data_IF_113231314217
#
_entry.id   IF_113231314217
#
_cell.length_a   1.000
_cell.length_b   1.000
_cell.length_c   1.000
_cell.angle_alpha   90.00
_cell.angle_beta   90.00
_cell.angle_gamma   90.00
#
_symmetry.space_group_name_H-M   'P 1'
#
loop_
_entity.id
_entity.type
_entity.pdbx_description
1 polymer ?
#
# COMPACT_ATOMS: atom_id res chain seq x y z
N UNK A 1 -36.86 -8.98 46.04
CA UNK A 1 -35.81 -7.89 46.60
C UNK A 1 -34.59 -8.25 45.43
N UNK A 2 -34.41 -9.30 45.03
CA UNK A 2 -33.41 -9.64 44.15
C UNK A 2 -32.59 -8.46 42.72
N UNK A 3 -34.01 -8.63 42.00
CA UNK A 3 -33.67 -7.34 41.14
C UNK A 3 -33.24 -6.22 41.24
N UNK A 4 -33.53 -4.86 42.32
CA UNK A 4 -33.25 -4.30 42.32
C UNK A 4 -31.33 -3.53 42.66
N UNK A 5 -30.81 -5.31 43.10
CA UNK A 5 -29.21 -5.47 43.42
C UNK A 5 -28.54 -5.37 42.68
N UNK A 6 -29.07 -6.11 41.25
CA UNK A 6 -28.43 -6.28 40.07
C UNK A 6 -28.16 -5.01 39.27
N UNK A 7 -29.26 -3.91 39.24
CA UNK A 7 -29.42 -2.87 38.67
C UNK A 7 -28.11 -1.90 39.27
N UNK A 8 -28.31 -1.84 40.55
CA UNK A 8 -26.88 -1.24 41.21
C UNK A 8 -25.76 -1.42 40.69
N UNK A 9 -25.68 -2.65 40.66
CA UNK A 9 -24.24 -3.60 40.52
C UNK A 9 -24.07 -2.95 38.99
N UNK A 10 -25.01 -3.18 38.08
CA UNK A 10 -24.80 -2.50 36.75
C UNK A 10 -23.97 -0.72 36.62
N UNK A 11 -25.45 -0.11 37.34
CA UNK A 11 -24.67 1.46 37.39
C UNK A 11 -23.25 1.59 37.88
N UNK A 12 -23.35 0.73 38.81
CA UNK A 12 -21.38 1.21 39.72
C UNK A 12 -20.60 0.60 38.49
N UNK A 13 -20.56 -0.46 37.61
CA UNK A 13 -19.44 -0.87 37.01
C UNK A 13 -19.57 0.32 35.85
N UNK A 14 -20.32 0.65 34.95
CA UNK A 14 -20.91 1.43 33.65
C UNK A 14 -20.07 3.10 34.37
N UNK A 15 -20.15 3.24 35.90
CA UNK A 15 -19.96 4.21 35.82
C UNK A 15 -18.08 4.60 36.70
N UNK A 16 -17.66 3.50 37.23
CA UNK A 16 -16.92 2.93 37.33
C UNK A 16 -15.73 2.92 35.93
N UNK A 17 -16.08 2.26 35.09
CA UNK A 17 -15.32 2.50 33.74
C UNK A 17 -15.12 3.46 33.03
N UNK A 18 -16.37 4.52 32.97
CA UNK A 18 -16.42 5.67 32.51
C UNK A 18 -15.37 6.83 33.09
N UNK A 19 -15.28 6.63 34.89
CA UNK A 19 -14.68 7.37 35.54
C UNK A 19 -13.10 6.64 36.07
N UNK A 20 -12.54 6.03 35.28
CA UNK A 20 -11.46 4.82 35.08
C UNK A 20 -11.09 5.41 33.68
N UNK A 21 -11.64 6.38 32.47
CA UNK A 21 -10.82 6.39 31.23
C UNK A 21 -10.63 7.82 31.89
N UNK A 22 -11.66 8.90 32.26
CA UNK A 22 -11.51 9.83 32.50
C UNK A 22 -10.29 10.49 33.48
N UNK A 23 -10.25 9.74 34.31
CA UNK A 23 -9.16 10.04 35.45
C UNK A 23 -7.97 9.78 34.98
N UNK A 24 -7.93 8.50 33.99
CA UNK A 24 -6.54 8.26 33.11
C UNK A 24 -6.08 9.07 32.27
N UNK A 25 -6.89 10.23 31.85
CA UNK A 25 -6.83 10.72 31.04
C UNK A 25 -6.32 12.28 31.78
N UNK A 26 -7.04 12.29 33.03
CA UNK A 26 -6.70 13.17 33.92
C UNK A 26 -5.50 13.15 34.28
N UNK A 27 -4.94 11.96 34.86
CA UNK A 27 -3.61 11.28 35.29
C UNK A 27 -2.57 11.87 34.19
N UNK A 28 -2.93 11.09 33.33
CA UNK A 28 -1.79 11.59 31.97
C UNK A 28 -1.49 12.88 31.97
N UNK A 29 -2.40 13.94 31.62
CA UNK A 29 -2.16 15.58 31.93
C UNK A 29 -1.30 15.69 32.88
N UNK A 30 -1.58 15.18 34.22
CA UNK A 30 -0.62 15.81 35.61
C UNK A 30 0.87 15.19 34.95
N UNK A 31 0.92 13.89 34.77
CA UNK A 31 2.40 13.53 34.30
C UNK A 31 2.85 14.46 33.32
N UNK A 32 2.29 14.62 32.22
CA UNK A 32 2.81 15.61 31.37
C UNK A 32 3.46 16.40 31.71
N UNK A 33 2.20 17.11 32.40
CA UNK A 33 2.35 18.60 32.78
C UNK A 33 4.02 18.71 34.00
N UNK A 34 3.76 18.27 35.14
CA UNK A 34 5.06 17.84 35.44
C UNK A 34 6.43 17.24 35.29
N UNK A 35 6.26 16.41 34.25
CA UNK A 35 7.22 16.17 32.83
C UNK A 35 8.15 16.74 32.78
N UNK A 36 7.27 18.18 32.27
CA UNK A 36 7.64 19.37 31.33
C UNK A 36 8.37 20.29 32.12
N UNK A 37 8.13 20.25 33.44
CA UNK A 37 8.57 20.79 34.61
C UNK A 37 10.11 20.09 34.59
N UNK A 38 10.51 19.39 34.75
CA UNK A 38 11.89 18.36 34.89
C UNK A 38 12.72 17.68 33.66
N UNK A 39 13.64 18.33 33.19
CA UNK A 39 14.00 18.28 31.60
C UNK A 39 14.64 16.52 31.83
N UNK A 40 14.75 15.72 33.23
CA UNK A 40 15.10 14.52 33.33
C UNK A 40 14.34 13.55 32.90
N UNK A 41 13.10 14.18 33.76
CA UNK A 41 11.78 13.17 33.63
C UNK A 41 10.83 13.47 32.13
N UNK A 42 11.47 14.29 31.52
CA UNK A 42 11.03 14.43 30.25
C UNK A 42 11.68 13.76 28.68
N UNK A 43 12.86 13.58 29.20
CA UNK A 43 14.16 12.91 28.49
C UNK A 43 13.87 11.30 28.61
N UNK A 44 13.08 11.20 30.20
CA UNK A 44 12.82 9.83 30.29
C UNK A 44 11.18 9.30 29.62
N UNK A 45 10.56 10.08 29.51
CA UNK A 45 9.32 9.74 29.01
C UNK A 45 9.46 9.99 27.80
N UNK A 46 10.27 10.95 27.10
CA UNK A 46 10.63 10.51 25.61
C UNK A 46 10.92 9.56 25.23
N UNK A 47 12.06 9.10 25.44
CA UNK A 47 12.79 7.98 25.36
C UNK A 47 11.48 6.88 25.58
N UNK A 48 10.93 6.45 26.43
CA UNK A 48 9.44 5.52 26.84
C UNK A 48 8.88 5.60 25.48
N UNK A 49 8.30 6.67 25.34
CA UNK A 49 7.18 7.32 24.11
C UNK A 49 7.93 6.33 22.60
N UNK A 50 9.44 6.93 22.21
CA UNK A 50 9.85 6.49 21.24
C UNK A 50 9.89 4.79 20.90
N UNK A 51 10.47 4.49 22.42
CA UNK A 51 10.30 2.97 22.07
C UNK A 51 8.92 2.32 21.93
N UNK A 52 7.88 2.70 23.15
CA UNK A 52 7.12 2.29 22.40
C UNK A 52 5.99 2.52 21.74
N UNK A 53 6.54 3.72 21.07
CA UNK A 53 5.98 4.06 19.46
C UNK A 53 6.36 2.62 18.58
N UNK A 54 7.38 2.67 18.80
CA UNK A 54 8.57 2.30 17.57
C UNK A 54 7.86 0.68 18.03
N UNK A 55 8.07 -0.27 18.79
CA UNK A 55 7.46 -1.26 18.84
C UNK A 55 5.87 -1.57 18.55
N UNK A 56 5.10 -0.46 18.63
CA UNK A 56 3.98 -0.76 17.98
C UNK A 56 3.28 -0.66 16.98
N UNK A 57 4.44 0.22 15.87
CA UNK A 57 4.40 0.47 14.56
C UNK A 57 5.00 -0.66 13.86
N UNK A 58 6.11 -1.20 14.60
CA UNK A 58 7.16 -2.66 14.05
C UNK A 58 5.86 -3.47 13.90
N UNK A 59 4.93 -3.95 15.36
CA UNK A 59 3.48 -5.13 15.64
C UNK A 59 2.65 -4.45 14.53
N UNK A 60 2.45 -2.99 13.98
CA UNK A 60 1.56 -2.64 13.03
C UNK A 60 1.98 -2.93 11.88
N UNK A 61 3.25 -3.29 11.38
CA UNK A 61 3.90 -3.37 10.17
C UNK A 61 3.66 -4.44 10.09
N UNK A 62 4.03 -5.50 10.59
CA UNK A 62 4.49 -6.87 10.91
C UNK A 62 2.74 -7.90 10.79
N UNK A 63 1.87 -7.29 11.13
CA UNK A 63 0.48 -7.39 11.03
C UNK A 63 0.07 -6.91 9.55
N UNK A 64 0.71 -5.97 8.88
CA UNK A 64 0.08 -5.87 7.85
C UNK A 64 0.71 -6.62 6.47
N UNK A 65 1.66 -6.57 6.89
CA UNK A 65 2.83 -7.67 6.37
C UNK A 65 2.57 -9.30 6.00
N UNK A 66 1.96 -9.93 7.35
CA UNK A 66 1.51 -11.24 7.28
C UNK A 66 -0.01 -11.02 5.97
N UNK A 67 -0.91 -10.06 6.72
CA UNK A 67 -2.04 -10.11 5.46
C UNK A 67 -2.03 -9.87 3.91
N UNK A 68 -0.26 -9.64 3.69
CA UNK A 68 0.05 -9.11 2.31
C UNK A 68 0.52 -10.22 1.65
N UNK A 69 1.13 -10.96 2.44
CA UNK A 69 1.40 -12.48 1.85
C UNK A 69 0.43 -13.46 1.45
N UNK A 70 -0.39 -13.30 1.57
CA UNK A 70 -1.44 -14.24 0.72
C UNK A 70 -1.32 -13.75 -1.14
N UNK A 71 -1.28 -14.88 -1.77
CA UNK A 71 -0.42 -14.80 -3.46
C UNK A 71 -2.06 -14.73 -3.81
N UNK A 72 -2.35 -13.51 -4.29
CA UNK A 72 -3.13 -13.18 -5.52
C UNK A 72 -2.56 -11.79 -6.08
N UNK A 73 -1.41 -12.57 -6.96
CA UNK A 73 -0.64 -11.21 -8.53
C UNK A 73 -0.43 -12.86 -9.00
N UNK A 74 -1.19 -12.95 -9.86
CA UNK A 74 -0.76 -13.71 -10.94
C UNK A 74 0.23 -12.96 -11.76
N UNK A 75 1.50 -13.68 -11.32
CA UNK A 75 2.84 -13.19 -12.27
C UNK A 75 1.98 -13.43 -14.19
N UNK A 76 1.95 -12.19 -14.78
CA UNK A 76 1.68 -11.92 -15.74
C UNK A 76 3.10 -12.28 -16.55
N UNK A 77 3.56 -13.21 -16.79
CA UNK A 77 4.81 -12.71 -18.42
C UNK A 77 4.64 -11.85 -18.85
N UNK A 78 5.99 -11.12 -18.61
CA UNK A 78 6.09 -9.14 -19.46
C UNK A 78 6.73 -10.18 -21.22
N UNK A 79 6.56 -10.56 -21.61
CA UNK A 79 7.28 -11.22 -23.32
C UNK A 79 5.95 -11.80 -23.88
N UNK A 80 5.72 -11.39 -25.12
CA UNK A 80 4.34 -11.07 -25.88
C UNK A 80 3.61 -10.15 -26.07
N UNK A 81 4.07 -9.09 -25.43
CA UNK A 81 2.78 -8.10 -25.44
C UNK A 81 3.57 -7.23 -26.79
N UNK A 82 2.79 -7.49 -28.09
CA UNK A 82 2.21 -6.51 -28.77
C UNK A 82 1.07 -6.98 -30.07
N UNK A 83 0.66 -7.86 -30.34
CA UNK A 83 -0.13 -8.17 -31.05
C UNK A 83 -1.59 -9.09 -30.86
N UNK A 84 -1.57 -9.97 -29.86
CA UNK A 84 -3.13 -10.47 -28.90
C UNK A 84 -3.46 -9.99 -28.13
N UNK A 85 -3.32 -8.82 -27.40
CA UNK A 85 -3.70 -8.55 -26.37
C UNK A 85 -5.18 -7.43 -26.55
N UNK A 86 -5.06 -7.02 -27.32
CA UNK A 86 -6.54 -5.74 -28.06
C UNK A 86 -7.90 -6.46 -27.97
N UNK A 87 -7.79 -8.06 -28.88
CA UNK A 87 -9.18 -8.95 -28.85
C UNK A 87 -10.07 -9.24 -27.44
N UNK A 88 -8.46 -9.76 -26.18
CA UNK A 88 -8.83 -10.30 -24.48
C UNK A 88 -9.22 -9.58 -23.87
N UNK A 89 -8.69 -8.15 -23.97
CA UNK A 89 -8.96 -7.37 -23.03
C UNK A 89 -10.23 -6.36 -23.56
N UNK A 90 -10.61 -6.62 -24.78
CA UNK A 90 -11.62 -5.34 -25.68
C UNK A 90 -13.17 -6.35 -25.62
N UNK A 91 -12.68 -7.88 -25.21
CA UNK A 91 -14.19 -8.40 -24.64
C UNK A 91 -14.05 -8.59 -23.18
N UNK A 92 -13.42 -8.58 -22.14
CA UNK A 92 -13.89 -8.24 -21.19
C UNK A 92 -13.98 -7.32 -20.80
N UNK A 93 -13.60 -6.43 -20.93
CA UNK A 93 -14.27 -4.77 -21.45
C UNK A 93 -15.93 -4.87 -21.51
N UNK A 94 -16.04 -5.42 -22.75
CA UNK A 94 -17.17 -5.15 -23.51
C UNK A 94 -18.27 -6.17 -22.31
N UNK A 95 -17.89 -7.21 -21.93
CA UNK A 95 -18.64 -7.96 -20.96
C UNK A 95 -18.63 -7.68 -20.22
N UNK A 96 -18.35 -6.51 -19.16
CA UNK A 96 -18.03 -5.88 -18.07
C UNK A 96 -19.35 -4.44 -18.23
N UNK A 97 -19.07 -3.79 -18.89
CA UNK A 97 -19.71 -2.36 -20.23
C UNK A 97 -21.71 -3.38 -20.22
N UNK A 98 -21.71 -4.44 -20.80
CA UNK A 98 -23.13 -5.67 -20.92
C UNK A 98 -23.75 -5.74 -19.45
N UNK A 99 -23.03 -6.11 -18.14
CA UNK A 99 -22.67 -6.06 -17.29
C UNK A 99 -23.18 -5.01 -16.14
N UNK A 100 -22.77 -4.01 -16.55
CA UNK A 100 -22.82 -2.53 -15.95
C UNK A 100 -24.65 -1.92 -16.86
N UNK A 101 -24.97 -2.26 -17.91
CA UNK A 101 -25.72 -1.66 -18.24
C UNK A 101 -27.48 -2.37 -17.73
N UNK A 102 -26.95 -3.83 -17.70
CA UNK A 102 -27.77 -5.11 -17.02
C UNK A 102 -28.25 -4.27 -15.59
N UNK A 103 -27.54 -3.92 -14.72
CA UNK A 103 -27.68 -3.59 -13.33
C UNK A 103 -28.36 -2.16 -13.28
N UNK A 104 -27.85 -1.48 -14.43
CA UNK A 104 -28.63 -0.25 -14.29
C UNK A 104 -30.02 -0.34 -15.06
N UNK A 105 -30.82 -1.18 -15.98
CA UNK A 105 -32.10 -1.71 -16.25
C UNK A 105 -32.72 -2.20 -15.23
N UNK A 106 -31.77 -2.90 -14.57
CA UNK A 106 -32.28 -3.66 -13.00
C UNK A 106 -32.44 -2.49 -12.01
N UNK A 107 -31.89 -1.81 -11.61
CA UNK A 107 -31.81 -0.33 -10.89
C UNK A 107 -33.18 0.33 -11.64
N UNK A 108 -33.14 0.67 -12.29
CA UNK A 108 -34.52 1.43 -13.34
C UNK A 108 -35.81 0.75 -12.47
N UNK A 109 -36.06 -0.70 -13.03
CA UNK A 109 -37.10 -1.47 -12.43
C UNK A 109 -37.60 -1.36 -11.39
N UNK A 110 -36.48 -1.78 -10.46
CA UNK A 110 -36.27 -1.55 -8.77
C UNK A 110 -37.15 -0.09 -8.15
N UNK A 111 -36.85 0.71 -9.06
CA UNK A 111 -36.88 2.31 -8.78
C UNK A 111 -38.62 2.87 -9.20
N UNK A 112 -39.51 1.90 -10.00
CA UNK A 112 -40.49 1.74 -10.55
C UNK A 112 -41.46 1.05 -10.03
N UNK A 113 -40.65 -0.04 -9.39
CA UNK A 113 -41.51 -0.63 -8.48
C UNK A 113 -42.20 0.10 -7.13
N UNK A 114 -40.53 0.54 -6.65
CA UNK A 114 -40.58 1.43 -5.15
C UNK A 114 -41.60 2.82 -5.70
N UNK A 115 -41.66 3.34 -6.54
CA UNK A 115 -42.18 4.32 -7.09
C UNK A 115 -43.85 4.21 -7.30
N UNK A 116 -44.46 2.91 -7.60
CA UNK A 116 -45.24 2.62 -7.97
C UNK A 116 -46.41 1.80 -6.48
N UNK A 117 -45.50 1.14 -6.15
CA UNK A 117 -45.78 0.80 -4.16
C UNK A 117 -45.71 1.87 -3.09
N UNK A 118 -45.35 3.03 -3.22
CA UNK A 118 -45.49 4.26 -3.00
C UNK A 118 -46.42 5.00 -3.22
N UNK A 119 -47.65 4.45 -4.11
CA UNK A 119 -48.35 5.52 -5.13
C UNK A 119 -47.93 6.81 -5.48
N UNK A 120 -46.78 7.05 -5.73
CA UNK A 120 -46.47 8.75 -5.99
C UNK A 120 -46.63 9.24 -7.34
N UNK A 121 -47.10 10.08 -7.16
CA UNK A 121 -47.50 10.87 -8.37
C UNK A 121 -46.66 11.70 -9.26
N UNK A 122 -46.91 11.59 -10.70
CA UNK A 122 -45.89 11.21 -11.55
C UNK A 122 -44.34 12.52 -11.45
N UNK A 123 -45.08 13.79 -10.95
CA UNK A 123 -44.26 15.16 -10.97
C UNK A 123 -43.53 15.04 -9.80
N UNK A 124 -43.53 13.85 -8.88
CA UNK A 124 -42.82 13.12 -7.45
C UNK A 124 -41.99 12.31 -8.33
N UNK A 125 -42.11 11.57 -8.68
CA UNK A 125 -41.53 10.18 -9.57
C UNK A 125 -40.32 11.23 -10.09
N UNK A 126 -40.85 12.31 -11.34
CA UNK A 126 -39.53 13.12 -11.75
C UNK A 126 -38.68 13.50 -11.42
N UNK A 127 -39.48 14.43 -10.32
CA UNK A 127 -38.14 14.80 -9.37
C UNK A 127 -37.23 13.90 -8.35
N UNK A 128 -37.76 13.02 -7.79
CA UNK A 128 -36.27 11.86 -7.16
C UNK A 128 -36.12 11.36 -8.34
N UNK A 129 -36.50 11.01 -9.78
CA UNK A 129 -35.52 10.36 -10.60
C UNK A 129 -34.15 11.12 -10.93
N UNK A 130 -34.50 12.72 -11.03
CA UNK A 130 -33.69 13.96 -11.24
C UNK A 130 -32.75 13.72 -9.93
N UNK A 131 -33.17 13.45 -8.61
CA UNK A 131 -32.07 13.89 -7.57
C UNK A 131 -31.40 12.44 -7.62
N UNK A 132 -31.65 11.20 -8.16
CA UNK A 132 -31.10 10.08 -8.12
C UNK A 132 -29.86 10.43 -8.58
N UNK A 133 -30.00 10.66 -10.16
CA UNK A 133 -29.17 11.20 -11.28
C UNK A 133 -28.48 11.98 -10.88
N UNK A 134 -28.33 13.10 -10.11
CA UNK A 134 -27.35 14.21 -9.66
C UNK A 134 -26.53 13.34 -8.45
N UNK A 135 -27.04 12.42 -7.82
CA UNK A 135 -26.62 12.13 -6.76
C UNK A 135 -25.84 10.54 -7.41
N UNK A 136 -25.89 10.05 -8.28
CA UNK A 136 -25.12 9.26 -9.10
C UNK A 136 -23.99 10.09 -9.96
N UNK A 137 -24.16 10.83 -10.24
CA UNK A 137 -23.08 11.79 -10.89
C UNK A 137 -22.29 12.37 -9.91
N UNK A 138 -22.44 12.93 -8.98
CA UNK A 138 -21.91 13.18 -7.21
C UNK A 138 -20.24 11.60 -7.37
N UNK A 139 -21.53 10.84 -6.83
CA UNK A 139 -20.84 9.44 -6.71
C UNK A 139 -19.46 9.06 -7.74
N UNK A 140 -19.78 9.37 -8.95
CA UNK A 140 -19.08 9.35 -9.82
C UNK A 140 -17.84 10.12 -9.93
N UNK A 141 -17.97 11.19 -9.77
CA UNK A 141 -16.98 12.27 -9.67
C UNK A 141 -15.74 11.83 -7.84
N UNK A 142 -16.73 11.69 -6.91
CA UNK A 142 -15.67 11.09 -6.26
C UNK A 142 -14.77 10.16 -5.92
N UNK A 143 -15.75 8.82 -6.54
CA UNK A 143 -14.61 7.65 -7.17
C UNK A 143 -13.55 8.08 -7.72
N UNK A 144 -13.69 8.89 -9.23
CA UNK A 144 -12.65 9.30 -9.78
C UNK A 144 -11.44 9.98 -9.11
N UNK A 145 -12.14 11.05 -8.28
CA UNK A 145 -11.02 11.42 -7.07
C UNK A 145 -10.33 10.85 -6.23
N UNK A 146 -11.07 9.67 -5.94
CA UNK A 146 -10.13 9.05 -4.59
C UNK A 146 -9.46 8.05 -5.62
N UNK A 147 -9.80 7.63 -6.77
CA UNK A 147 -8.94 6.78 -7.38
C UNK A 147 -7.57 7.64 -8.10
N UNK A 148 -7.61 9.28 -8.34
CA UNK A 148 -6.30 9.84 -8.66
C UNK A 148 -5.80 10.23 -7.63
N UNK A 149 -6.16 10.38 -5.56
CA UNK A 149 -5.55 10.66 -4.34
C UNK A 149 -5.29 9.45 -4.69
N UNK A 150 -5.82 7.92 -4.60
CA UNK A 150 -4.86 6.75 -4.60
C UNK A 150 -3.59 6.47 -5.52
N UNK A 151 -3.59 7.36 -6.87
CA UNK A 151 -2.66 6.91 -7.29
C UNK A 151 -1.49 7.69 -6.81
N UNK A 152 -1.79 8.77 -6.51
CA UNK A 152 -0.80 10.65 -6.17
C UNK A 152 -0.26 9.28 -4.68
N UNK A 153 -1.04 8.61 -3.60
CA UNK A 153 -0.53 8.55 -2.26
C UNK A 153 0.50 7.10 -2.89
N UNK A 154 -0.18 5.85 -4.00
CA UNK A 154 0.80 5.06 -4.20
C UNK A 154 2.28 5.29 -5.12
N UNK A 155 2.20 6.30 -5.68
CA UNK A 155 3.37 7.09 -6.23
C UNK A 155 4.45 7.82 -5.44
N UNK A 156 3.66 8.41 -4.17
CA UNK A 156 4.29 9.20 -2.94
C UNK A 156 4.76 8.05 -1.99
N UNK A 157 4.43 6.52 -1.99
CA UNK A 157 5.19 5.69 -1.11
C UNK A 157 6.52 4.88 -1.69
N UNK A 158 5.76 5.27 -2.79
CA UNK A 158 6.82 4.21 -4.02
C UNK A 158 8.39 5.20 -4.19
N UNK A 159 8.17 6.38 -4.10
CA UNK A 159 9.02 7.20 -3.77
C UNK A 159 9.66 7.70 -2.37
N UNK A 160 9.24 7.17 -1.55
CA UNK A 160 9.17 7.42 0.12
C UNK A 160 10.63 6.02 0.14
N UNK A 161 9.88 4.79 -0.41
CA UNK A 161 10.90 3.77 -0.55
C UNK A 161 11.88 4.16 -1.11
N UNK A 162 11.97 4.60 -1.96
CA UNK A 162 13.89 4.99 -2.94
C UNK A 162 14.54 6.09 -1.95
N UNK A 163 13.77 6.84 -1.09
CA UNK A 163 14.46 7.31 0.00
C UNK A 163 15.22 6.76 1.22
N UNK A 164 14.50 5.37 1.46
CA UNK A 164 14.48 4.13 2.50
C UNK A 164 15.50 3.16 1.78
N UNK A 165 16.02 2.77 0.73
CA UNK A 165 16.58 1.88 0.04
C UNK A 165 18.47 2.45 0.27
N UNK A 166 19.15 1.82 1.49
CA UNK A 166 19.87 1.85 2.80
C UNK A 166 21.19 2.51 1.37
N UNK A 167 21.80 1.93 0.52
CA UNK A 167 22.31 1.91 -0.74
C UNK A 167 21.55 0.83 -1.96
N UNK A 168 22.56 1.75 -2.90
CA UNK A 168 21.77 0.48 -4.01
C UNK A 168 22.23 -0.31 -4.49
N UNK A 169 22.05 -1.64 -4.54
CA UNK A 169 22.49 -2.67 -4.50
C UNK A 169 23.48 -2.79 -5.94
N UNK A 170 22.95 -2.29 -6.61
CA UNK A 170 23.89 -2.12 -8.26
C UNK A 170 25.18 -1.64 -8.12
N UNK A 171 25.34 -0.44 -6.75
CA UNK A 171 26.95 0.30 -6.76
C UNK A 171 27.54 -0.58 -6.60
N UNK A 172 27.47 -1.57 -5.32
CA UNK A 172 28.52 -2.86 -4.80
C UNK A 172 28.97 -3.66 -5.74
N UNK A 173 27.87 -3.94 -6.82
CA UNK A 173 28.26 -4.65 -8.37
C UNK A 173 28.92 -3.84 -8.82
N UNK A 174 28.71 -2.46 -9.63
CA UNK A 174 29.39 -2.09 -10.67
C UNK A 174 30.98 -1.17 -9.79
N UNK A 175 31.23 -1.59 -8.17
CA UNK A 175 32.69 -1.62 -7.98
C UNK A 175 33.53 -2.40 -7.61
N UNK A 176 33.03 -3.58 -7.96
CA UNK A 176 33.57 -4.78 -8.25
C UNK A 176 33.75 -5.17 -9.57
N UNK A 177 33.02 -4.90 -10.29
CA UNK A 177 33.36 -5.31 -12.06
C UNK A 177 33.94 -4.15 -12.47
N UNK A 178 35.36 -4.43 -13.46
CA UNK A 178 35.97 -3.79 -14.30
C UNK A 178 35.16 -3.15 -15.42
N UNK A 179 35.14 -1.78 -15.87
CA UNK A 179 34.79 -0.75 -16.54
C UNK A 179 34.57 -1.13 -18.16
N UNK A 180 35.83 -1.97 -18.37
CA UNK A 180 35.90 -2.54 -19.74
C UNK A 180 34.85 -3.71 -20.25
N UNK A 181 35.00 -4.39 -18.89
CA UNK A 181 34.00 -5.70 -19.32
C UNK A 181 32.00 -5.05 -19.62
N UNK A 182 31.65 -4.19 -18.81
CA UNK A 182 30.83 -3.67 -18.96
C UNK A 182 30.25 -2.99 -20.34
N UNK A 183 31.01 -2.30 -21.11
CA UNK A 183 31.08 -1.85 -22.64
C UNK A 183 31.57 -2.24 -23.33
N UNK A 184 32.29 -3.20 -23.42
CA UNK A 184 32.89 -4.23 -24.87
C UNK A 184 32.87 -5.48 -24.18
N UNK A 185 32.14 -5.96 -23.23
CA UNK A 185 32.04 -7.58 -23.48
C UNK A 185 30.69 -8.08 -23.89
N UNK A 186 30.89 -9.39 -24.67
CA UNK A 186 29.38 -9.86 -24.30
C UNK A 186 28.64 -9.68 -23.67
N UNK A 187 27.14 -10.26 -22.86
CA UNK A 187 26.34 -10.43 -22.06
C UNK A 187 26.73 -11.53 -21.09
N UNK A 188 26.77 -12.53 -21.95
CA UNK A 188 27.01 -13.74 -22.06
C UNK A 188 29.04 -13.88 -20.69
N UNK A 189 29.81 -13.15 -21.23
CA UNK A 189 30.66 -12.65 -20.42
C UNK A 189 30.72 -11.90 -19.02
N UNK A 190 29.37 -10.96 -19.27
CA UNK A 190 29.30 -10.24 -18.31
C UNK A 190 28.43 -10.92 -16.91
N UNK A 191 27.69 -11.74 -17.66
CA UNK A 191 26.97 -12.73 -16.69
C UNK A 191 28.15 -13.67 -15.58
N UNK A 192 28.86 -14.23 -16.51
CA UNK A 192 29.90 -14.71 -15.50
C UNK A 192 30.75 -14.20 -14.33
N UNK A 193 31.18 -13.10 -15.13
CA UNK A 193 31.68 -12.14 -14.23
C UNK A 193 30.79 -11.61 -12.61
N UNK A 194 29.48 -11.26 -13.03
CA UNK A 194 28.32 -10.86 -12.11
C UNK A 194 27.83 -11.93 -11.20
N UNK A 195 28.29 -12.80 -11.88
CA UNK A 195 28.17 -14.46 -11.02
C UNK A 195 29.44 -14.64 -9.36
N UNK A 196 30.58 -14.14 -10.21
CA UNK A 196 31.84 -14.18 -9.79
C UNK A 196 32.06 -13.67 -8.49
N UNK A 197 31.32 -12.19 -9.06
CA UNK A 197 31.62 -11.16 -8.20
C UNK A 197 30.08 -11.58 -6.83
N UNK A 198 29.24 -11.86 -7.29
CA UNK A 198 28.04 -12.09 -6.18
C UNK A 198 28.91 -13.39 -5.37
N UNK A 199 29.17 -14.20 -5.88
CA UNK A 199 29.56 -15.71 -5.18
C UNK A 199 30.99 -15.39 -4.17
N UNK A 200 31.63 -14.05 -4.54
CA UNK A 200 33.27 -13.95 -3.80
C UNK A 200 33.48 -12.80 -3.11
N UNK A 201 32.28 -11.70 -3.44
CA UNK A 201 32.71 -10.32 -2.78
C UNK A 201 31.31 -9.54 -2.37
N UNK A 202 30.07 -10.17 -2.36
CA UNK A 202 29.03 -9.72 -1.86
C UNK A 202 28.47 -9.67 -0.31
N UNK A 203 27.67 -9.04 0.16
CA UNK A 203 27.37 -9.74 1.01
C UNK A 203 25.84 -10.24 1.17
N UNK A 204 25.91 -11.15 2.16
CA UNK A 204 24.23 -12.10 1.84
C UNK A 204 22.62 -11.37 1.45
N UNK A 205 22.93 -10.28 2.21
CA UNK A 205 21.94 -9.25 2.32
C UNK A 205 21.79 -7.98 1.03
N UNK A 206 23.22 -7.43 0.41
CA UNK A 206 23.38 -7.46 -1.01
C UNK A 206 22.63 -8.42 -2.07
N UNK A 207 23.10 -9.33 -2.01
CA UNK A 207 22.35 -10.60 -2.88
C UNK A 207 20.94 -10.68 -2.81
N UNK A 208 20.48 -10.48 -1.55
CA UNK A 208 18.78 -10.68 -1.63
C UNK A 208 18.74 -9.16 -2.19
N UNK A 209 19.25 -8.61 -1.94
CA UNK A 209 18.45 -7.07 -2.69
C UNK A 209 18.64 -7.07 -3.90
N UNK A 210 19.39 -7.83 -4.40
CA UNK A 210 19.29 -7.93 -6.08
C UNK A 210 18.71 -8.55 -6.98
N UNK A 211 18.60 -10.18 -5.62
CA UNK A 211 17.14 -10.99 -6.02
C UNK A 211 15.32 -10.26 -5.84
N UNK A 212 15.46 -9.72 -4.93
CA UNK A 212 14.25 -8.89 -4.59
C UNK A 212 13.79 -8.00 -5.36
N UNK A 213 15.48 -7.00 -6.11
CA UNK A 213 15.35 -5.97 -6.80
C UNK A 213 14.83 -6.73 -8.69
N UNK A 214 14.92 -7.84 -8.71
CA UNK A 214 14.76 -8.21 -10.07
C UNK A 214 15.92 -7.95 -10.92
N UNK A 215 16.81 -7.26 -10.11
CA UNK A 215 18.10 -7.23 -11.03
C UNK A 215 18.90 -8.33 -11.37
N UNK A 216 18.46 -9.40 -10.84
CA UNK A 216 19.57 -10.67 -11.11
C UNK A 216 18.65 -11.78 -10.94
N UNK A 217 18.40 -13.25 -11.57
CA UNK A 217 17.60 -14.31 -11.51
C UNK A 217 18.23 -14.98 -10.51
N UNK A 218 17.30 -16.29 -10.40
CA UNK A 218 17.64 -17.20 -9.48
C UNK A 218 19.07 -18.25 -9.37
N UNK A 219 19.96 -17.48 -10.34
CA UNK A 219 20.96 -18.21 -11.24
C UNK A 219 22.22 -17.48 -11.49
N UNK A 220 21.88 -16.22 -10.36
CA UNK A 220 22.76 -14.82 -10.96
C UNK A 220 22.76 -14.80 -12.28
N UNK A 221 22.43 -14.57 -13.41
CA UNK A 221 21.99 -13.70 -14.27
C UNK A 221 21.26 -12.41 -14.05
N UNK A 222 22.37 -11.57 -15.52
CA UNK A 222 21.12 -9.63 -15.46
C UNK A 222 20.46 -10.23 -15.79
N UNK A 223 19.20 -9.62 -15.39
CA UNK A 223 18.43 -9.32 -15.95
C UNK A 223 18.08 -7.56 -17.15
N UNK A 224 17.15 -7.90 -17.71
CA UNK A 224 17.34 -6.34 -18.58
C UNK A 224 17.18 -5.00 -17.31
N UNK A 225 16.68 -5.22 -16.36
CA UNK A 225 16.34 -4.14 -15.81
C UNK A 225 17.70 -4.47 -15.03
N UNK A 226 18.33 -5.58 -14.42
CA UNK A 226 20.17 -5.40 -13.78
C UNK A 226 21.30 -4.53 -15.15
N UNK A 227 21.23 -5.44 -15.65
CA UNK A 227 21.92 -4.78 -17.11
C UNK A 227 21.82 -2.91 -17.25
N UNK A 228 20.67 -2.53 -17.42
CA UNK A 228 20.54 -1.06 -17.57
C UNK A 228 20.69 -0.30 -16.11
N UNK A 229 20.12 -0.91 -15.08
CA UNK A 229 21.42 0.26 -13.72
C UNK A 229 22.66 -0.62 -13.56
N UNK A 230 23.23 -1.35 -13.99
CA UNK A 230 24.85 -1.54 -13.99
C UNK A 230 24.89 -0.74 -14.96
N UNK A 231 24.84 -0.30 -16.26
CA UNK A 231 25.20 0.55 -17.02
C UNK A 231 25.19 1.98 -16.42
N UNK A 232 24.07 2.14 -16.16
CA UNK A 232 23.86 3.97 -15.91
C UNK A 232 24.57 3.93 -14.40
N UNK A 233 24.95 3.32 -13.39
CA UNK A 233 25.64 3.36 -12.82
C UNK A 233 27.19 3.49 -12.99
N UNK A 234 27.98 2.83 -13.61
CA UNK A 234 28.94 2.52 -14.16
C UNK A 234 29.11 3.91 -14.75
N UNK A 235 28.52 4.62 -15.97
CA UNK A 235 28.42 5.78 -16.17
C UNK A 235 28.38 7.07 -15.50
N UNK A 236 27.89 6.70 -14.50
CA UNK A 236 27.39 7.59 -13.09
C UNK A 236 28.98 8.03 -12.59
N UNK A 237 29.64 7.13 -12.69
CA UNK A 237 31.38 6.83 -12.10
C UNK A 237 32.40 7.29 -13.16
N UNK A 238 32.15 7.31 -14.32
CA UNK A 238 33.00 7.87 -15.10
C UNK A 238 32.92 9.51 -15.31
N UNK A 239 31.93 9.99 -15.12
CA UNK A 239 31.58 11.36 -15.04
C UNK A 239 32.45 11.89 -13.60
#
# INVERSE_FOLDING_TARGET
MQRQNQLKFKLKSAFTGKLGNVASVFGAIIILYFSVQNEIIFRLFVILFLLGSSYYLNKKINAIKLKTDSPIIPKIPVEELDNQQTQIFQKTVSEKEQQLEKIDLDRTQLLEELFTKAELDELEKKAYREKIKQKESERSYILEDLLMVKGKFQHAVLETKKYFVKQDPMKEVAAAIEMDYVENASIAKLNEEVKQIISTSLSSATVQALLKGHYVDEEYNLTRSGYKALVKVVQEKAK
#
